data_IF_119463110508
#
_entry.id   IF_119463110508
#
_cell.length_a   1.000
_cell.length_b   1.000
_cell.length_c   1.000
_cell.angle_alpha   90.00
_cell.angle_beta   90.00
_cell.angle_gamma   90.00
#
_symmetry.space_group_name_H-M   'P 1'
#
loop_
_entity.id
_entity.type
_entity.pdbx_description
1 polymer ?
#
# COMPACT_ATOMS: atom_id res chain seq x y z
N UNK A 1 23.01 -10.21 -20.79
CA UNK A 1 23.02 -10.84 -19.94
C UNK A 1 23.02 -10.20 -18.26
N UNK A 2 21.73 -10.47 -17.17
CA UNK A 2 22.60 -9.80 -16.04
C UNK A 2 23.50 -10.15 -15.43
N UNK A 3 24.39 -9.33 -14.90
CA UNK A 3 25.67 -10.08 -14.48
C UNK A 3 25.40 -9.77 -12.49
N UNK A 4 26.91 -10.87 -12.31
CA UNK A 4 27.20 -10.74 -10.16
C UNK A 4 27.02 -8.51 -10.35
N UNK A 5 27.66 -8.45 -11.72
CA UNK A 5 27.94 -6.77 -10.69
C UNK A 5 26.61 -5.94 -11.10
N UNK A 6 25.51 -6.54 -11.65
CA UNK A 6 23.84 -5.69 -11.21
C UNK A 6 23.68 -6.25 -10.62
N UNK A 7 23.89 -7.59 -9.64
CA UNK A 7 23.21 -7.77 -8.25
C UNK A 7 23.52 -7.33 -7.10
N UNK A 8 24.88 -6.92 -7.33
CA UNK A 8 26.06 -5.79 -6.19
C UNK A 8 25.11 -4.67 -6.19
N UNK A 9 25.05 -3.91 -7.73
CA UNK A 9 23.94 -2.85 -7.41
C UNK A 9 23.04 -2.39 -6.87
N UNK A 10 21.97 -3.64 -6.84
CA UNK A 10 20.50 -3.87 -6.44
C UNK A 10 20.70 -3.87 -4.72
N UNK A 11 21.87 -4.99 -4.48
CA UNK A 11 22.16 -5.13 -2.68
C UNK A 11 22.73 -4.27 -2.45
N UNK A 12 23.37 -3.10 -3.02
CA UNK A 12 23.87 -2.05 -2.22
C UNK A 12 23.09 -1.01 -2.37
N UNK A 13 21.99 -0.79 -3.11
CA UNK A 13 20.91 0.16 -3.14
C UNK A 13 20.19 -0.34 -1.97
N UNK A 14 19.86 -1.68 -1.77
CA UNK A 14 18.68 -2.31 -0.40
C UNK A 14 18.96 -2.68 0.72
N UNK A 15 20.52 -2.79 0.60
CA UNK A 15 20.88 -3.01 1.99
C UNK A 15 20.67 -2.07 3.43
N UNK A 16 21.35 -1.08 2.79
CA UNK A 16 21.22 0.45 3.69
C UNK A 16 19.77 0.48 4.42
N UNK A 17 18.41 0.16 3.33
CA UNK A 17 17.01 0.06 4.30
C UNK A 17 16.93 -0.41 4.84
N UNK A 18 17.59 -2.10 4.62
CA UNK A 18 16.95 -3.10 5.36
C UNK A 18 18.03 -2.97 6.91
N UNK A 19 18.96 -2.25 6.71
CA UNK A 19 19.68 -1.76 8.31
C UNK A 19 18.83 -0.86 9.10
N UNK A 20 18.42 0.33 8.00
CA UNK A 20 17.33 1.08 8.90
C UNK A 20 16.03 0.01 9.82
N UNK A 21 15.27 -1.10 8.67
CA UNK A 21 14.19 -1.40 9.55
C UNK A 21 14.98 -2.59 10.49
N UNK A 22 16.54 -3.28 10.27
CA UNK A 22 16.99 -3.48 11.25
C UNK A 22 17.28 -2.66 12.80
N UNK A 23 17.38 -1.83 12.50
CA UNK A 23 17.87 -1.03 14.11
C UNK A 23 16.11 -0.91 14.42
N UNK A 24 15.40 -0.05 13.39
CA UNK A 24 13.92 -0.09 14.14
C UNK A 24 13.80 -1.44 14.56
N UNK A 25 13.56 -2.48 14.53
CA UNK A 25 13.27 -3.79 15.12
C UNK A 25 14.12 -3.85 16.27
N UNK A 26 15.53 -4.12 16.10
CA UNK A 26 16.40 -4.12 17.50
C UNK A 26 15.95 -3.00 18.70
N UNK A 27 15.82 -1.48 18.18
CA UNK A 27 15.19 -0.77 19.04
C UNK A 27 14.16 -1.07 20.21
N UNK A 28 13.66 -2.11 19.75
CA UNK A 28 12.51 -2.35 20.33
C UNK A 28 12.82 -3.44 21.30
N UNK A 29 13.17 -4.26 20.22
CA UNK A 29 13.10 -5.65 20.97
C UNK A 29 14.36 -6.35 21.67
N UNK A 30 15.49 -5.81 21.29
CA UNK A 30 16.99 -6.03 21.76
C UNK A 30 17.50 -4.99 22.92
N UNK A 31 17.15 -3.58 22.28
CA UNK A 31 17.97 -2.85 23.58
C UNK A 31 16.81 -1.86 24.23
N UNK A 32 15.32 -2.15 23.88
CA UNK A 32 14.43 -1.66 24.72
C UNK A 32 14.70 -0.36 24.95
N UNK A 33 14.55 0.52 23.92
CA UNK A 33 14.97 2.23 23.80
C UNK A 33 13.29 2.60 24.19
N UNK A 34 12.72 2.04 23.37
CA UNK A 34 11.60 3.07 22.30
C UNK A 34 9.88 1.43 23.52
N UNK A 35 9.34 2.76 23.97
CA UNK A 35 8.08 1.80 24.51
C UNK A 35 7.29 2.26 23.39
N UNK A 36 6.04 1.27 23.63
CA UNK A 36 5.10 1.09 22.37
C UNK A 36 4.16 2.39 22.26
N UNK A 37 3.94 3.00 23.08
CA UNK A 37 3.78 4.53 23.05
C UNK A 37 4.56 5.40 22.22
N UNK A 38 5.74 5.64 22.62
CA UNK A 38 6.65 6.00 21.71
C UNK A 38 6.70 5.73 20.20
N UNK A 39 6.99 4.36 19.99
CA UNK A 39 7.13 4.10 18.45
C UNK A 39 5.24 4.37 18.11
N UNK A 40 3.96 4.65 18.64
CA UNK A 40 2.56 4.98 17.86
C UNK A 40 3.54 6.99 17.43
N UNK A 41 4.06 7.37 18.43
CA UNK A 41 4.43 8.46 18.47
C UNK A 41 5.54 8.85 17.28
N UNK A 42 6.32 8.29 16.97
CA UNK A 42 7.27 8.01 16.00
C UNK A 42 6.41 7.69 14.82
N UNK A 43 5.89 6.66 14.74
CA UNK A 43 4.79 6.17 13.00
C UNK A 43 4.51 7.45 12.95
N UNK A 44 3.53 8.29 13.57
CA UNK A 44 2.70 9.06 13.32
C UNK A 44 3.15 10.35 12.25
N UNK A 45 4.54 10.94 13.36
CA UNK A 45 5.75 11.21 12.70
C UNK A 45 6.22 11.09 11.16
N UNK A 46 5.71 9.71 11.07
CA UNK A 46 6.56 9.48 9.96
C UNK A 46 5.47 9.48 9.28
N UNK A 47 4.35 9.03 9.17
CA UNK A 47 2.72 9.12 8.10
C UNK A 47 2.78 10.76 8.52
N UNK A 48 2.54 11.55 9.19
CA UNK A 48 2.22 12.81 8.73
C UNK A 48 3.15 13.99 8.28
N UNK A 49 4.91 13.78 8.15
CA UNK A 49 5.84 14.41 7.87
C UNK A 49 6.45 13.89 7.09
N UNK A 50 7.04 12.72 7.22
CA UNK A 50 8.02 12.22 6.87
C UNK A 50 7.91 11.45 4.88
N UNK A 51 7.05 11.25 5.41
CA UNK A 51 6.30 10.21 4.01
C UNK A 51 5.75 10.95 3.10
N UNK A 52 5.03 12.18 3.44
CA UNK A 52 4.26 13.05 2.94
C UNK A 52 5.05 13.89 1.83
N UNK A 53 6.27 14.36 2.45
CA UNK A 53 7.65 15.29 1.46
C UNK A 53 8.20 14.00 0.85
N UNK A 54 8.09 12.99 1.29
CA UNK A 54 8.99 12.03 0.57
C UNK A 54 7.97 11.58 -0.95
N UNK A 55 6.92 11.52 -0.72
CA UNK A 55 6.47 11.20 -1.57
C UNK A 55 5.86 12.68 -2.90
N UNK A 56 5.75 13.41 -2.28
CA UNK A 56 6.03 14.88 -2.91
C UNK A 56 6.69 15.31 -3.58
N UNK A 57 8.43 14.96 -3.15
CA UNK A 57 9.63 15.32 -4.12
C UNK A 57 9.92 14.22 -4.95
N UNK A 58 9.33 12.91 -4.83
CA UNK A 58 9.18 12.10 -5.90
C UNK A 58 8.32 12.62 -7.13
N UNK A 59 7.19 13.06 -7.10
CA UNK A 59 5.34 13.44 -7.91
C UNK A 59 6.55 14.42 -8.33
N UNK A 60 7.02 15.58 -7.76
CA UNK A 60 7.17 16.80 -8.06
C UNK A 60 8.37 16.58 -9.15
N UNK A 61 8.88 15.76 -9.70
CA UNK A 61 10.10 15.58 -10.28
C UNK A 61 9.32 14.55 -11.50
N UNK A 62 8.27 14.07 -11.22
CA UNK A 62 7.85 13.33 -12.60
C UNK A 62 7.36 14.29 -13.96
N UNK A 63 7.45 14.16 -15.30
CA UNK A 63 6.74 14.49 -15.89
C UNK A 63 5.31 14.38 -16.22
N UNK A 64 4.08 14.72 -15.97
CA UNK A 64 2.76 14.11 -16.10
C UNK A 64 2.29 14.29 -17.82
N UNK A 65 3.37 14.75 -18.53
CA UNK A 65 2.93 14.81 -19.82
C UNK A 65 3.72 13.72 -20.67
N UNK A 66 4.93 12.91 -20.28
CA UNK A 66 5.23 12.08 -20.81
C UNK A 66 5.09 10.59 -20.12
N UNK A 67 3.99 10.88 -19.24
CA UNK A 67 3.35 9.46 -18.79
C UNK A 67 3.33 7.99 -19.47
N UNK A 68 3.90 6.91 -19.47
CA UNK A 68 3.72 5.80 -19.97
C UNK A 68 2.38 5.24 -20.18
N UNK A 69 1.39 5.51 -20.91
CA UNK A 69 -0.10 5.33 -20.63
C UNK A 69 -0.25 4.07 -20.65
N UNK A 70 0.42 2.66 -21.13
CA UNK A 70 0.59 1.41 -21.57
C UNK A 70 0.69 0.82 -20.24
N UNK A 71 1.56 1.23 -19.80
CA UNK A 71 2.12 0.89 -18.21
C UNK A 71 0.92 1.26 -17.27
N UNK A 72 0.52 2.42 -17.23
CA UNK A 72 -0.42 2.84 -16.49
C UNK A 72 -1.78 2.04 -16.62
N UNK A 73 -2.49 1.41 -17.95
CA UNK A 73 -3.51 1.31 -18.16
C UNK A 73 -3.30 -0.36 -18.28
N UNK A 74 -1.92 -0.90 -18.03
CA UNK A 74 -1.68 -2.15 -18.17
C UNK A 74 -1.73 -3.01 -16.33
N UNK A 75 -1.41 -2.00 -15.79
CA UNK A 75 -1.72 -1.74 -14.16
C UNK A 75 -3.15 -0.98 -13.85
N UNK A 76 -4.06 -0.67 -14.39
CA UNK A 76 -5.44 -0.46 -14.60
C UNK A 76 -5.81 -1.97 -14.88
N UNK A 77 -5.85 -2.67 -16.16
CA UNK A 77 -6.20 -3.91 -15.99
C UNK A 77 -6.01 -4.98 -15.36
N UNK A 78 -5.09 -5.19 -15.06
CA UNK A 78 -4.44 -6.06 -13.88
C UNK A 78 -5.51 -5.51 -12.80
N UNK A 79 -5.81 -4.49 -12.20
CA UNK A 79 -6.28 -4.44 -11.09
C UNK A 79 -7.79 -4.53 -11.27
N UNK A 80 -8.40 -4.36 -12.22
CA UNK A 80 -10.30 -4.78 -12.97
C UNK A 80 -10.10 -6.17 -12.85
N UNK A 81 -9.10 -7.03 -13.28
CA UNK A 81 -9.33 -8.15 -13.46
C UNK A 81 -8.83 -8.74 -12.30
N UNK A 82 -8.38 -8.59 -11.15
CA UNK A 82 -8.26 -8.48 -9.83
C UNK A 82 -9.64 -8.86 -9.19
N UNK A 83 -10.29 -7.61 -9.53
CA UNK A 83 -11.61 -6.81 -9.20
C UNK A 83 -12.63 -8.45 -9.28
N UNK A 84 -12.76 -8.57 -10.72
CA UNK A 84 -13.57 -9.53 -11.17
C UNK A 84 -13.77 -10.49 -10.67
N UNK A 85 -12.42 -11.04 -10.73
CA UNK A 85 -11.74 -12.96 -10.38
C UNK A 85 -12.10 -12.90 -9.06
N UNK A 86 -12.17 -11.87 -7.95
CA UNK A 86 -12.61 -11.90 -6.77
C UNK A 86 -14.03 -11.93 -6.22
N UNK A 87 -14.88 -11.17 -7.32
CA UNK A 87 -15.92 -10.79 -7.50
C UNK A 87 -16.88 -12.10 -7.68
N UNK A 88 -16.05 -12.88 -8.73
CA UNK A 88 -16.77 -14.20 -9.22
C UNK A 88 -16.37 -15.39 -8.02
N UNK A 89 -15.85 -14.75 -7.36
CA UNK A 89 -14.74 -15.87 -6.22
C UNK A 89 -15.91 -15.85 -5.37
N UNK A 90 -16.12 -14.74 -4.73
CA UNK A 90 -17.27 -14.16 -3.86
C UNK A 90 -18.42 -14.80 -3.77
N UNK A 91 -19.05 -14.47 -5.55
CA UNK A 91 -20.43 -14.93 -5.62
C UNK A 91 -20.75 -16.40 -5.85
N UNK A 92 -19.18 -17.40 -6.52
CA UNK A 92 -19.75 -18.83 -6.06
C UNK A 92 -18.70 -19.74 -5.59
N UNK A 93 -18.10 -18.95 -4.65
CA UNK A 93 -17.56 -19.95 -3.69
C UNK A 93 -18.19 -19.36 -2.16
N UNK A 94 -18.47 -21.03 -1.70
CA UNK A 94 -18.97 -21.38 -0.19
C UNK A 94 -17.87 -20.86 0.67
N UNK A 95 -16.55 -20.39 0.47
CA UNK A 95 -15.59 -20.02 1.02
C UNK A 95 -15.20 -18.78 0.59
N UNK A 96 -15.89 -17.78 -0.29
CA UNK A 96 -15.69 -16.47 -0.62
C UNK A 96 -16.29 -15.80 0.11
N UNK A 97 -15.77 -14.58 0.87
CA UNK A 97 -16.69 -13.57 2.09
C UNK A 97 -16.17 -12.09 1.36
N UNK A 98 -17.08 -11.02 1.24
CA UNK A 98 -16.70 -9.75 1.21
C UNK A 98 -15.70 -9.17 1.86
N UNK A 99 -15.25 -9.37 3.00
CA UNK A 99 -14.45 -9.25 3.63
C UNK A 99 -13.07 -9.94 3.22
N UNK A 100 -13.40 -11.15 3.11
CA UNK A 100 -11.70 -11.70 2.35
C UNK A 100 -11.06 -11.69 0.64
N UNK A 101 -12.59 -10.92 0.06
CA UNK A 101 -12.46 -10.37 -1.25
C UNK A 101 -11.62 -8.58 -1.27
N UNK A 102 -12.20 -8.43 -0.34
CA UNK A 102 -11.12 -6.85 0.18
C UNK A 102 -9.66 -7.34 0.21
N UNK A 103 -9.79 -8.23 1.36
CA UNK A 103 -8.28 -8.70 1.71
C UNK A 103 -7.27 -9.15 0.97
N UNK A 104 -8.08 -9.62 0.19
CA UNK A 104 -7.81 -10.68 -1.27
C UNK A 104 -6.95 -9.37 -2.56
N UNK A 105 -8.02 -8.33 -2.14
CA UNK A 105 -7.32 -7.47 -3.31
C UNK A 105 -6.12 -6.51 -2.89
N UNK A 106 -5.97 -6.15 -1.68
CA UNK A 106 -5.52 -5.51 -0.69
C UNK A 106 -3.72 -6.27 -1.02
N UNK A 107 -3.93 -7.54 -0.95
CA UNK A 107 -2.76 -8.07 -0.73
C UNK A 107 -1.86 -8.22 -2.28
N UNK A 108 -2.75 -8.57 -2.96
CA UNK A 108 -2.53 -8.73 -4.17
C UNK A 108 -2.12 -7.50 -5.43
N UNK A 109 -2.48 -5.95 -4.97
CA UNK A 109 -3.06 -4.96 -6.01
C UNK A 109 -1.92 -3.88 -5.11
N UNK A 110 -2.13 -3.80 -3.69
CA UNK A 110 -1.35 -2.64 -2.89
C UNK A 110 -0.42 -3.10 -2.92
N UNK A 111 1.35 -2.28 -3.18
CA UNK A 111 2.26 -2.46 -2.92
C UNK A 111 3.18 -1.60 -2.32
N UNK A 112 4.26 -1.69 -1.76
CA UNK A 112 5.21 -0.01 -1.73
C UNK A 112 6.33 -0.22 -2.32
N UNK A 113 5.49 0.98 -3.40
CA UNK A 113 6.41 1.43 -4.44
C UNK A 113 7.13 1.75 -4.46
N UNK A 114 7.29 3.16 -3.74
CA UNK A 114 8.46 4.74 -3.35
C UNK A 114 9.05 3.68 -2.51
N UNK A 115 9.09 3.74 -1.43
CA UNK A 115 9.76 2.84 -0.37
C UNK A 115 11.07 2.17 -0.59
N UNK A 116 10.69 1.07 -1.00
CA UNK A 116 11.41 -0.23 -1.59
C UNK A 116 11.49 -0.25 -3.29
N UNK A 117 10.29 0.20 -3.99
CA UNK A 117 10.66 0.15 -5.24
C UNK A 117 11.08 1.27 -6.40
N UNK A 118 11.56 2.43 -5.85
CA UNK A 118 12.36 3.25 -6.68
C UNK A 118 13.38 2.86 -6.29
N UNK A 119 14.01 2.60 -5.20
CA UNK A 119 15.43 2.65 -4.94
C UNK A 119 16.32 1.49 -5.56
N UNK A 120 14.92 0.65 -6.05
CA UNK A 120 15.54 -0.74 -6.30
C UNK A 120 15.38 -0.81 -8.02
N UNK A 121 14.27 -0.32 -8.56
CA UNK A 121 14.52 -0.33 -10.28
C UNK A 121 15.04 0.79 -10.52
N UNK A 122 15.79 1.94 -10.05
CA UNK A 122 16.66 2.88 -10.11
C UNK A 122 18.02 1.89 -10.11
N UNK A 123 18.23 1.17 -9.81
CA UNK A 123 19.24 0.26 -9.32
C UNK A 123 19.40 -0.97 -10.68
N UNK A 124 18.43 -1.45 -10.81
CA UNK A 124 17.86 -2.70 -12.10
C UNK A 124 18.25 -2.12 -12.97
N UNK A 125 17.45 -0.86 -13.35
CA UNK A 125 17.04 -0.35 -14.94
C UNK A 125 17.74 0.99 -15.10
N UNK A 126 17.98 1.95 -13.83
CA UNK A 126 18.12 3.53 -13.84
C UNK A 126 16.98 4.39 -14.16
N UNK A 127 17.04 5.55 -14.27
CA UNK A 127 16.33 6.16 -13.32
C UNK A 127 14.57 6.21 -14.52
N UNK A 128 14.32 6.04 -16.01
CA UNK A 128 13.87 5.58 -16.30
C UNK A 128 12.43 4.89 -15.66
N UNK A 129 13.10 3.98 -15.39
CA UNK A 129 12.41 2.63 -14.67
C UNK A 129 11.57 3.34 -12.76
N UNK A 130 12.51 4.25 -12.28
CA UNK A 130 12.36 4.96 -11.29
C UNK A 130 11.09 5.76 -11.41
N UNK A 131 10.99 6.60 -12.47
CA UNK A 131 9.83 7.15 -12.98
C UNK A 131 9.10 6.62 -13.39
N UNK A 132 8.45 5.81 -13.63
CA UNK A 132 7.61 4.31 -14.26
C UNK A 132 6.83 4.18 -12.68
N UNK A 133 8.41 4.05 -11.69
CA UNK A 133 7.63 3.50 -10.30
C UNK A 133 6.85 4.74 -9.74
N UNK A 134 7.08 5.73 -9.86
CA UNK A 134 6.63 6.59 -8.99
C UNK A 134 5.30 7.03 -9.80
N UNK A 135 5.16 6.94 -11.39
CA UNK A 135 3.96 7.32 -11.81
C UNK A 135 2.91 6.02 -11.14
N UNK A 136 3.36 5.12 -10.98
CA UNK A 136 2.44 4.10 -10.86
C UNK A 136 2.17 3.96 -9.19
N UNK A 137 3.21 4.48 -8.27
CA UNK A 137 2.68 5.16 -7.09
C UNK A 137 1.40 6.23 -7.10
N UNK A 138 1.63 6.67 -7.52
CA UNK A 138 0.33 8.07 -7.69
C UNK A 138 -0.77 7.61 -7.94
N UNK A 139 -1.10 6.91 -9.13
CA UNK A 139 -1.54 6.34 -9.32
C UNK A 139 -2.75 5.33 -8.79
N UNK A 140 -1.90 4.74 -7.81
CA UNK A 140 -1.74 3.73 -6.45
C UNK A 140 -2.53 4.60 -5.28
N UNK A 141 -1.90 5.38 -4.98
CA UNK A 141 -1.91 6.13 -4.21
C UNK A 141 -3.79 7.47 -4.53
N UNK A 142 -3.92 7.29 -5.78
CA UNK A 142 -5.07 8.28 -5.99
C UNK A 142 -6.59 7.61 -6.52
N UNK A 143 -5.88 6.00 -7.16
CA UNK A 143 -7.07 5.68 -7.59
C UNK A 143 -7.42 4.52 -6.74
N UNK A 144 -6.44 3.35 -6.60
CA UNK A 144 -6.37 2.18 -6.08
C UNK A 144 -6.79 2.49 -4.52
N UNK A 145 -6.07 3.39 -3.51
CA UNK A 145 -6.46 3.59 -2.42
C UNK A 145 -7.56 3.72 -1.95
N UNK A 146 -8.37 4.83 -3.27
CA UNK A 146 -9.61 5.23 -2.71
C UNK A 146 -10.66 4.10 -3.12
N UNK A 147 -10.40 3.11 -3.98
CA UNK A 147 -10.96 2.05 -4.04
C UNK A 147 -11.23 0.84 -3.13
N UNK A 148 -10.13 0.64 -2.93
CA UNK A 148 -10.06 0.45 -1.17
C UNK A 148 -10.72 0.71 -0.28
N UNK A 149 -10.54 1.87 0.53
CA UNK A 149 -11.13 2.74 1.32
C UNK A 149 -13.08 2.61 1.37
N UNK A 150 -13.45 2.55 -0.20
CA UNK A 150 -14.76 2.51 -0.50
C UNK A 150 -15.45 1.59 -0.17
N UNK A 151 -14.62 0.56 -0.56
CA UNK A 151 -14.84 -1.48 -0.49
C UNK A 151 -15.04 -1.02 1.21
N UNK A 152 -14.10 -0.54 2.21
CA UNK A 152 -14.13 -0.74 3.32
C UNK A 152 -15.28 -0.27 4.17
N UNK A 153 -15.34 0.96 4.06
CA UNK A 153 -16.73 1.66 4.03
C UNK A 153 -17.75 1.16 3.75
N UNK A 154 -18.23 0.68 2.61
CA UNK A 154 -19.21 -0.17 2.24
C UNK A 154 -19.29 -1.28 3.08
N UNK A 155 -18.20 -1.86 3.59
CA UNK A 155 -18.58 -3.09 4.45
C UNK A 155 -18.79 -2.62 5.97
N UNK A 156 -17.97 -1.62 6.34
CA UNK A 156 -18.43 -0.99 7.92
C UNK A 156 -19.79 -0.84 7.51
N UNK A 157 -20.83 0.03 6.80
CA UNK A 157 -21.93 0.10 6.48
C UNK A 157 -23.31 -0.91 6.52
N UNK A 158 -22.34 -1.82 5.77
CA UNK A 158 -23.33 -3.21 6.01
C UNK A 158 -23.45 -3.96 7.08
N UNK A 159 -22.46 -3.46 7.82
CA UNK A 159 -22.10 -4.24 9.17
C UNK A 159 -23.05 -3.79 10.17
N UNK A 160 -22.80 -2.30 10.11
CA UNK A 160 -23.94 -1.32 11.01
C UNK A 160 -25.62 -1.57 10.64
N UNK A 161 -25.90 -1.57 9.78
CA UNK A 161 -26.90 -1.81 8.84
C UNK A 161 -27.69 -3.52 9.60
N UNK A 162 -26.62 -4.52 9.36
CA UNK A 162 -27.29 -5.74 9.85
C UNK A 162 -27.31 -6.13 11.72
N UNK A 163 -25.97 -5.20 12.18
CA UNK A 163 -26.65 -5.34 13.60
C UNK A 163 -27.38 -4.58 13.97
N UNK A 164 -28.01 -3.20 13.49
CA UNK A 164 -28.96 -2.12 13.85
C UNK A 164 -30.39 -3.43 13.77
N UNK A 165 -30.57 -3.75 12.46
CA UNK A 165 -31.92 -5.09 12.26
C UNK A 165 -32.22 -6.24 13.26
N UNK A 166 -30.61 -6.64 13.38
CA UNK A 166 -30.63 -7.64 14.33
C UNK A 166 -30.87 -7.36 15.62
N UNK A 167 -30.79 -6.42 16.25
CA UNK A 167 -31.57 -5.34 17.46
C UNK A 167 -32.76 -5.23 17.46
N UNK A 168 -33.29 -4.54 16.07
CA UNK A 168 -34.78 -3.73 16.32
C UNK A 168 -35.90 -5.22 15.89
N UNK A 169 -35.44 -6.00 15.40
CA UNK A 169 -36.24 -7.43 15.28
C UNK A 169 -36.08 -8.46 16.78
N UNK A 170 -35.10 -8.79 17.67
CA UNK A 170 -35.01 -9.63 18.61
C UNK A 170 -35.49 -9.01 19.69
N UNK A 171 -36.34 -9.41 20.12
CA UNK A 171 -36.61 -9.34 21.81
C UNK A 171 -35.96 -10.69 22.52
N UNK A 172 -34.84 -10.51 23.36
CA UNK A 172 -34.63 -11.78 23.94
C UNK A 172 -33.24 -12.62 23.69
N UNK A 173 -32.08 -12.11 23.15
CA UNK A 173 -31.22 -12.98 24.32
C UNK A 173 -29.67 -11.96 24.18
N UNK A 174 -29.30 -11.80 25.21
CA UNK A 174 -27.76 -11.55 25.40
C UNK A 174 -26.95 -12.28 24.54
N UNK A 175 -26.16 -12.16 23.63
CA UNK A 175 -24.92 -12.77 23.20
C UNK A 175 -23.90 -11.07 23.30
N UNK A 176 -23.21 -11.45 24.91
CA UNK A 176 -21.76 -10.20 25.19
C UNK A 176 -21.18 -10.60 24.17
N UNK A 177 -21.22 -9.42 23.37
CA UNK A 177 -19.71 -8.96 22.64
C UNK A 177 -19.08 -8.02 23.57
N UNK A 178 -18.01 -8.03 24.05
CA UNK A 178 -17.91 -7.42 25.05
C UNK A 178 -16.82 -6.61 24.10
N UNK A 179 -16.82 -5.50 24.02
CA UNK A 179 -16.06 -4.62 23.21
C UNK A 179 -16.31 -3.16 24.44
N UNK A 180 -15.01 -3.30 25.31
CA UNK A 180 -14.74 -2.29 26.32
C UNK A 180 -13.88 -1.09 25.57
N UNK A 181 -14.27 0.43 26.01
CA UNK A 181 -14.38 1.82 25.57
C UNK A 181 -13.71 2.83 25.28
N UNK A 182 -13.64 3.43 24.48
CA UNK A 182 -13.58 4.77 24.75
C UNK A 182 -13.93 6.03 23.40
N UNK A 183 -15.01 6.68 23.89
CA UNK A 183 -15.09 8.23 24.02
C UNK A 183 -16.58 8.87 24.14
N UNK A 184 -17.41 9.75 24.92
CA UNK A 184 -17.85 10.87 25.05
C UNK A 184 -19.15 10.82 23.89
N UNK A 185 -20.07 10.92 24.33
CA UNK A 185 -21.52 11.44 24.53
C UNK A 185 -22.07 12.58 23.15
N UNK A 186 -22.31 11.92 22.56
CA UNK A 186 -23.66 12.47 22.09
C UNK A 186 -24.75 12.14 21.98
N UNK A 187 -25.68 12.02 22.18
CA UNK A 187 -27.05 11.57 21.97
C UNK A 187 -27.40 12.16 20.35
N UNK A 188 -27.69 11.13 19.69
CA UNK A 188 -27.44 11.11 18.76
C UNK A 188 -28.95 9.94 18.19
N UNK A 189 -30.60 10.83 18.28
CA UNK A 189 -31.40 10.18 18.05
C UNK A 189 -31.98 8.98 17.62
N UNK A 190 -32.69 7.81 17.85
CA UNK A 190 -32.88 6.83 17.04
C UNK A 190 -33.41 7.09 15.54
N UNK A 191 -32.42 7.37 14.39
CA UNK A 191 -32.86 7.42 13.13
C UNK A 191 -33.14 5.80 12.64
N UNK A 192 -34.06 5.66 11.76
CA UNK A 192 -33.94 4.15 11.41
C UNK A 192 -32.83 4.40 10.10
N UNK A 193 -32.23 3.03 10.65
CA UNK A 193 -31.13 3.07 9.73
C UNK A 193 -31.26 2.24 8.42
N UNK A 194 -31.74 3.75 7.26
CA UNK A 194 -31.63 3.52 5.80
C UNK A 194 -30.58 3.27 5.59
N UNK A 195 -30.45 2.88 4.23
CA UNK A 195 -28.63 2.22 3.59
C UNK A 195 -28.22 3.47 3.57
N UNK A 196 -27.08 4.03 3.50
CA UNK A 196 -26.16 5.16 3.56
C UNK A 196 -26.32 5.62 1.83
N UNK A 197 -26.78 6.40 1.30
CA UNK A 197 -26.59 6.87 -0.02
C UNK A 197 -25.44 6.48 -0.62
N UNK A 198 -25.37 6.02 -2.17
CA UNK A 198 -23.89 5.96 -2.35
C UNK A 198 -23.28 7.42 -2.48
N UNK A 199 -23.71 8.55 -2.41
CA UNK A 199 -23.42 9.62 -2.48
C UNK A 199 -22.92 10.17 -1.18
N UNK A 200 -23.10 9.66 -0.15
CA UNK A 200 -22.74 9.89 1.46
C UNK A 200 -21.54 9.43 1.52
N UNK A 201 -21.73 7.87 1.56
CA UNK A 201 -20.20 6.65 1.17
C UNK A 201 -19.41 7.60 0.43
N UNK A 202 -19.23 7.79 -0.50
CA UNK A 202 -18.22 8.57 -1.80
C UNK A 202 -18.29 10.01 -0.78
N UNK A 203 -19.10 10.71 -0.27
CA UNK A 203 -18.19 11.94 0.54
C UNK A 203 -17.45 11.43 1.83
N UNK A 204 -17.77 10.23 2.50
CA UNK A 204 -16.70 9.82 3.80
C UNK A 204 -15.58 9.42 3.06
N UNK A 205 -15.84 8.55 2.25
CA UNK A 205 -14.52 8.25 1.30
C UNK A 205 -13.38 9.29 0.97
N UNK A 206 -13.71 9.88 0.15
CA UNK A 206 -13.25 11.44 -0.11
C UNK A 206 -12.74 12.02 0.91
N UNK A 207 -13.66 12.83 1.65
CA UNK A 207 -13.14 12.80 2.83
C UNK A 207 -12.14 12.36 4.10
N UNK A 208 -12.25 11.48 3.98
CA UNK A 208 -10.60 10.34 4.62
C UNK A 208 -9.48 10.22 3.74
N UNK A 209 -9.97 10.36 2.49
CA UNK A 209 -8.71 10.01 1.49
C UNK A 209 -7.75 11.49 1.49
N UNK A 210 -9.20 12.59 1.43
CA UNK A 210 -8.41 13.87 1.35
C UNK A 210 -7.67 14.61 2.73
N UNK A 211 -8.03 13.79 3.71
CA UNK A 211 -7.50 13.92 5.32
C UNK A 211 -5.89 12.94 5.18
N UNK A 212 -5.90 11.74 4.14
CA UNK A 212 -4.39 11.46 4.13
C UNK A 212 -3.57 12.11 3.65
N UNK A 213 -2.19 11.84 4.67
CA UNK A 213 -1.40 13.01 4.14
C UNK A 213 -0.06 12.70 2.82
N UNK A 214 -0.46 11.56 2.52
CA UNK A 214 0.28 10.94 0.89
C UNK A 214 -0.97 11.20 -0.07
N UNK A 215 -1.93 11.50 0.44
CA UNK A 215 -2.89 11.72 -1.03
C UNK A 215 -2.73 13.32 -0.93
N UNK A 216 -2.94 14.05 -0.16
CA UNK A 216 -2.93 15.49 -0.61
C UNK A 216 -0.94 15.84 -1.03
N UNK A 217 0.02 15.27 -0.79
CA UNK A 217 0.95 15.43 -0.89
C UNK A 217 0.95 14.79 -1.99
N UNK A 218 0.44 13.48 -3.18
CA UNK A 218 0.70 13.33 -4.31
C UNK A 218 -0.03 14.20 -5.49
N UNK A 219 -1.42 14.44 -4.13
CA UNK A 219 -1.87 15.82 -5.56
C UNK A 219 -1.15 16.67 -5.80
N UNK A 220 -0.99 17.39 -4.55
CA UNK A 220 -0.18 18.82 -4.67
C UNK A 220 1.10 18.25 -5.31
N UNK A 221 1.70 17.24 -5.39
CA UNK A 221 2.66 17.34 -6.16
C UNK A 221 2.57 16.91 -7.99
N UNK A 222 1.84 16.56 -8.27
CA UNK A 222 1.09 16.61 -9.27
C UNK A 222 0.61 17.53 -9.92
N UNK A 223 -0.11 18.43 -9.67
CA UNK A 223 -0.50 19.87 -9.26
C UNK A 223 0.74 20.60 -9.36
N UNK A 224 2.13 20.63 -8.65
CA UNK A 224 3.02 21.13 -9.23
C UNK A 224 3.54 21.13 -10.71
N UNK A 225 3.75 19.27 -10.76
CA UNK A 225 4.56 18.73 -11.63
C UNK A 225 4.05 19.56 -13.20
N UNK A 226 2.31 19.56 -12.97
CA UNK A 226 1.72 20.05 -14.35
C UNK A 226 1.93 21.69 -14.75
N UNK A 227 2.15 22.41 -13.31
CA UNK A 227 2.06 23.78 -13.78
C UNK A 227 4.19 23.92 -14.30
N UNK A 228 4.71 23.28 -13.12
CA UNK A 228 6.22 23.25 -13.42
C UNK A 228 6.67 23.04 -14.96
N UNK A 229 6.45 21.56 -15.49
CA UNK A 229 6.51 21.17 -17.05
C UNK A 229 5.59 22.06 -18.00
N UNK A 230 4.38 22.63 -18.00
CA UNK A 230 3.64 23.96 -18.26
C UNK A 230 3.69 25.03 -18.94
N UNK A 231 4.54 25.74 -17.89
CA UNK A 231 5.17 26.73 -17.42
C UNK A 231 6.76 27.05 -17.60
N UNK A 232 7.33 25.88 -18.03
CA UNK A 232 8.78 25.61 -17.18
C UNK A 232 9.01 26.72 -16.61
N UNK A 233 8.56 26.38 -15.17
CA UNK A 233 8.42 27.02 -13.60
C UNK A 233 9.68 26.31 -12.77
N UNK A 234 10.90 26.70 -12.73
CA UNK A 234 11.46 25.91 -11.49
C UNK A 234 11.13 25.73 -10.34
N UNK A 235 11.15 25.38 -9.49
CA UNK A 235 10.93 25.55 -7.66
C UNK A 235 11.61 26.19 -7.12
N UNK A 236 11.33 27.03 -6.29
CA UNK A 236 12.04 28.10 -5.58
C UNK A 236 13.01 27.19 -4.42
N UNK A 237 14.50 27.32 -4.85
CA UNK A 237 15.32 26.81 -3.90
C UNK A 237 14.96 26.65 -2.46
N UNK A 238 14.10 27.67 -1.77
CA UNK A 238 13.37 27.48 -0.45
C UNK A 238 12.78 26.55 -0.04
N UNK A 239 11.75 26.62 -1.22
CA UNK A 239 10.49 25.12 -0.96
C UNK A 239 11.42 24.12 -1.31
N UNK A 240 12.35 23.97 -2.27
CA UNK A 240 12.89 22.81 -2.69
C UNK A 240 14.00 22.16 -1.78
N UNK A 241 14.93 22.96 -0.95
CA UNK A 241 15.60 22.66 -0.17
C UNK A 241 14.66 22.07 1.83
N UNK A 242 13.82 22.96 1.68
CA UNK A 242 12.72 22.34 2.50
C UNK A 242 12.15 21.30 2.95
N UNK A 243 11.30 20.52 1.46
CA UNK A 243 11.43 19.55 1.18
C UNK A 243 12.16 18.75 0.90
N UNK A 244 13.37 18.82 0.34
CA UNK A 244 14.35 17.57 0.23
C UNK A 244 15.04 17.18 1.25
N UNK A 245 14.89 18.14 2.74
CA UNK A 245 15.53 17.86 4.18
C UNK A 245 14.79 17.07 4.40
N UNK A 246 13.17 17.11 4.73
CA UNK A 246 12.12 16.12 5.04
C UNK A 246 12.29 15.14 4.38
N UNK A 247 12.22 14.71 3.05
CA UNK A 247 12.22 13.89 2.26
C UNK A 247 13.50 12.49 1.95
N UNK A 248 14.54 13.47 2.44
CA UNK A 248 15.90 12.51 2.08
C UNK A 248 15.69 11.49 3.49
N UNK A 249 14.96 12.12 4.72
CA UNK A 249 14.71 11.12 5.54
C UNK A 249 13.49 9.55 5.50
N UNK A 250 12.80 9.95 4.73
CA UNK A 250 11.68 9.50 4.29
C UNK A 250 12.07 8.04 4.29
N UNK A 251 12.46 7.35 3.16
CA UNK A 251 12.96 5.91 3.21
C UNK A 251 13.62 5.57 3.96
N UNK A 252 14.20 6.17 4.96
CA UNK A 252 15.17 5.65 5.93
C UNK A 252 14.11 5.49 7.21
N UNK A 253 13.23 6.40 7.37
CA UNK A 253 12.53 6.53 8.61
C UNK A 253 11.19 5.58 8.54
N UNK A 254 10.54 5.30 6.62
CA UNK A 254 9.52 4.98 6.31
C UNK A 254 9.76 3.23 7.10
N UNK A 255 11.38 2.85 6.49
CA UNK A 255 11.70 1.39 6.94
C UNK A 255 12.02 0.86 8.42
N UNK A 256 12.37 2.23 9.35
CA UNK A 256 12.99 2.28 10.51
C UNK A 256 11.51 2.07 11.25
N UNK A 257 10.57 2.98 10.81
CA UNK A 257 9.01 2.56 11.59
C UNK A 257 7.97 1.30 11.39
N UNK A 258 8.55 0.64 10.23
CA UNK A 258 8.10 -0.62 9.76
C UNK A 258 8.64 -1.74 10.50
N UNK A 259 10.24 -1.43 11.03
CA UNK A 259 11.05 -2.68 12.19
C UNK A 259 10.44 -2.60 13.18
N UNK A 260 9.93 -0.57 13.62
CA UNK A 260 9.29 -0.75 14.93
C UNK A 260 8.14 -1.52 15.51
N UNK A 261 7.45 -1.33 14.05
CA UNK A 261 5.95 -2.76 13.81
C UNK A 261 6.13 -3.41 13.37
N UNK A 262 7.00 -4.20 13.15
CA UNK A 262 7.65 -6.19 13.42
C UNK A 262 8.22 -6.20 14.23
N UNK A 263 8.67 -5.15 15.57
CA UNK A 263 8.88 -5.64 16.92
C UNK A 263 8.03 -5.67 17.85
N UNK A 264 7.17 -4.46 17.70
CA UNK A 264 5.52 -4.50 18.65
C UNK A 264 4.76 -5.94 18.03
N UNK A 265 4.62 -6.78 17.21
CA UNK A 265 4.19 -7.85 16.86
C UNK A 265 4.31 -8.94 17.99
N UNK A 266 3.78 -9.43 18.55
CA UNK A 266 3.51 -10.65 19.58
C UNK A 266 4.69 -11.54 18.92
N UNK A 267 4.05 -11.74 17.45
CA UNK A 267 4.00 -12.85 16.18
C UNK A 267 4.65 -12.47 15.37
N UNK A 268 5.41 -12.68 14.70
CA UNK A 268 6.05 -12.18 13.31
C UNK A 268 4.80 -12.99 12.48
N UNK A 269 4.53 -14.36 12.62
CA UNK A 269 3.36 -14.87 11.83
C UNK A 269 2.50 -14.63 12.71
N UNK A 270 1.14 -14.29 12.66
CA UNK A 270 0.32 -14.15 13.90
C UNK A 270 -1.10 -15.05 13.02
N UNK A 271 -1.18 -15.12 11.85
CA UNK A 271 -2.69 -15.68 11.36
C UNK A 271 -2.18 -17.23 10.88
N UNK A 272 -0.97 -17.55 11.50
CA UNK A 272 -1.27 -19.23 10.83
C UNK A 272 -0.31 -19.69 9.90
N UNK A 273 0.50 -20.64 9.17
CA UNK A 273 0.93 -20.90 8.46
C UNK A 273 0.30 -20.83 6.44
N UNK A 274 -1.04 -21.77 6.77
CA UNK A 274 -2.45 -21.88 5.28
C UNK A 274 -2.28 -19.93 5.19
N UNK A 275 -2.77 -19.15 6.07
CA UNK A 275 -3.05 -17.78 5.78
C UNK A 275 -1.77 -17.20 5.52
N UNK A 276 -0.56 -17.21 6.16
CA UNK A 276 0.34 -16.49 5.36
C UNK A 276 0.90 -17.39 4.18
N UNK A 277 0.60 -18.53 3.77
CA UNK A 277 1.09 -18.92 2.07
C UNK A 277 0.02 -18.47 1.65
N UNK A 278 -1.15 -18.74 2.06
CA UNK A 278 -2.13 -18.15 0.17
C UNK A 278 -1.61 -16.13 0.64
N UNK A 279 -1.60 -15.35 1.84
CA UNK A 279 -0.85 -14.22 1.45
C UNK A 279 0.30 -13.64 0.47
N UNK A 280 1.52 -14.38 0.66
CA UNK A 280 2.48 -14.70 -0.49
C UNK A 280 1.98 -15.27 -1.33
N UNK A 281 1.29 -16.64 -1.69
CA UNK A 281 0.77 -16.92 -3.08
C UNK A 281 0.05 -15.49 -3.67
N UNK A 282 -0.86 -14.74 -3.25
CA UNK A 282 -1.18 -13.57 -3.88
C UNK A 282 -0.40 -12.61 -4.36
N UNK A 283 0.24 -12.17 -3.12
CA UNK A 283 1.20 -11.06 -3.39
C UNK A 283 2.47 -11.28 -4.20
N UNK A 284 3.13 -12.56 -3.98
CA UNK A 284 4.04 -12.87 -5.54
C UNK A 284 4.09 -13.56 -6.51
N UNK A 285 2.39 -14.47 -6.91
CA UNK A 285 2.58 -15.01 -7.49
C UNK A 285 1.21 -14.27 -8.28
N UNK A 286 -0.08 -14.00 -7.74
CA UNK A 286 -1.52 -13.63 -8.37
C UNK A 286 -1.22 -11.95 -8.57
N UNK A 287 -0.63 -11.72 -7.75
CA UNK A 287 -0.43 -9.97 -8.22
C UNK A 287 1.05 -10.14 -9.58
N UNK A 288 1.39 -10.47 -9.63
CA UNK A 288 2.47 -10.51 -11.04
C UNK A 288 1.80 -11.21 -11.89
N UNK A 289 1.33 -12.15 -11.95
CA UNK A 289 0.67 -13.26 -12.85
C UNK A 289 -0.30 -11.98 -13.80
N UNK A 290 -1.14 -11.34 -12.83
CA UNK A 290 -2.39 -10.15 -13.05
C UNK A 290 -1.94 -9.56 -14.02
N UNK A 291 -1.24 -8.50 -13.54
CA UNK A 291 0.22 -7.74 -14.23
C UNK A 291 0.39 -8.16 -15.29
N UNK A 292 1.33 -9.40 -15.70
CA UNK A 292 1.91 -9.81 -16.60
C UNK A 292 0.79 -10.06 -17.77
N UNK A 293 -0.52 -10.27 -17.79
CA UNK A 293 -1.95 -10.43 -18.11
C UNK A 293 -2.12 -9.02 -18.30
N UNK A 294 -2.42 -8.35 -17.90
CA UNK A 294 -2.60 -6.59 -18.07
C UNK A 294 -1.77 -6.48 -18.91
N UNK A 295 -0.28 -6.28 -18.78
CA UNK A 295 0.88 -6.08 -19.85
C UNK A 295 1.30 -6.47 -21.36
N UNK A 296 0.57 -7.69 -21.27
CA UNK A 296 0.25 -8.43 -22.64
C UNK A 296 -0.89 -8.21 -22.98
N UNK A 297 -2.27 -7.89 -22.82
CA UNK A 297 -3.24 -7.11 -23.31
C UNK A 297 -3.40 -6.10 -24.18
N UNK A 298 -2.16 -5.05 -23.37
CA UNK A 298 -2.18 -3.75 -23.84
C UNK A 298 -0.84 -3.84 -24.65
N UNK A 299 -0.30 -4.66 -24.72
CA UNK A 299 1.04 -4.89 -26.17
C UNK A 299 2.28 -4.73 -25.08
N UNK A 300 2.52 -4.77 -24.04
CA UNK A 300 3.56 -4.58 -23.68
C UNK A 300 5.02 -5.24 -24.00
N UNK A 301 6.04 -5.36 -24.24
CA UNK A 301 7.37 -6.03 -24.25
C UNK A 301 8.49 -5.41 -23.71
N UNK A 302 9.50 -6.15 -23.66
CA UNK A 302 10.64 -6.21 -23.33
C UNK A 302 10.98 -5.50 -22.17
N UNK A 303 11.21 -4.63 -21.79
CA UNK A 303 11.79 -3.46 -20.34
C UNK A 303 10.70 -3.19 -19.49
N UNK A 304 9.96 -2.80 -20.66
CA UNK A 304 8.38 -2.02 -20.13
C UNK A 304 7.91 -3.29 -19.27
N UNK A 305 7.80 -4.16 -19.84
CA UNK A 305 6.72 -5.54 -19.26
C UNK A 305 7.74 -6.15 -18.15
N UNK A 306 8.91 -6.25 -18.02
CA UNK A 306 9.76 -6.84 -17.26
C UNK A 306 9.57 -5.78 -15.83
N UNK A 307 9.75 -4.68 -15.65
CA UNK A 307 9.59 -3.67 -14.70
C UNK A 307 8.37 -3.57 -14.51
N UNK A 308 7.22 -3.54 -15.16
CA UNK A 308 5.80 -3.69 -14.34
C UNK A 308 5.41 -5.17 -13.82
N UNK A 309 5.87 -6.17 -14.17
CA UNK A 309 5.94 -7.74 -13.13
C UNK A 309 6.74 -7.63 -11.67
N UNK A 310 8.04 -6.88 -12.29
CA UNK A 310 8.86 -6.62 -10.58
C UNK A 310 7.84 -5.71 -10.02
N UNK A 311 7.68 -4.36 -10.46
CA UNK A 311 6.46 -3.22 -9.51
C UNK A 311 5.68 -4.20 -8.99
N UNK A 312 5.28 -5.11 -9.42
CA UNK A 312 3.90 -5.97 -9.08
C UNK A 312 4.33 -7.12 -7.83
N UNK A 313 5.70 -6.87 -8.17
CA UNK A 313 6.17 -8.46 -7.05
C UNK A 313 6.73 -7.81 -6.10
N UNK A 314 7.00 -6.22 -5.48
CA UNK A 314 7.29 -5.45 -4.57
C UNK A 314 6.69 -6.36 -2.64
N UNK A 315 7.33 -5.63 -1.78
CA UNK A 315 6.48 -6.01 -0.52
C UNK A 315 5.59 -5.02 -0.53
N UNK A 316 4.70 -5.73 0.38
CA UNK A 316 3.18 -5.06 0.49
C UNK A 316 3.53 -3.50 1.61
N UNK A 317 1.99 -2.87 1.07
CA UNK A 317 2.03 -1.12 1.40
C UNK A 317 1.35 -1.20 2.55
N UNK A 318 2.60 -0.46 3.89
CA UNK A 318 2.40 -0.27 4.68
C UNK A 318 0.79 0.30 5.29
N UNK A 319 0.30 1.35 4.46
CA UNK A 319 -0.82 2.26 4.33
C UNK A 319 -2.01 0.95 4.37
N UNK A 320 -1.76 0.18 3.60
CA UNK A 320 -2.95 -0.73 3.09
C UNK A 320 -3.22 -1.61 4.98
N UNK A 321 -2.52 -2.01 5.22
CA UNK A 321 -2.56 -2.51 6.67
C UNK A 321 -2.94 -1.56 7.56
N UNK A 322 -2.79 -0.17 7.75
CA UNK A 322 -3.20 0.38 8.88
C UNK A 322 -4.84 0.78 8.74
N UNK A 323 -4.80 0.81 7.46
CA UNK A 323 -6.71 0.76 6.99
C UNK A 323 -6.90 -0.45 7.62
N UNK A 324 -6.88 -1.74 7.00
CA UNK A 324 -7.22 -2.88 7.54
C UNK A 324 -7.42 -3.34 9.07
N UNK A 325 -6.26 -2.88 10.06
CA UNK A 325 -6.58 -2.59 10.80
C UNK A 325 -7.83 -1.42 11.56
N UNK A 326 -7.66 0.13 11.55
CA UNK A 326 -8.82 0.83 11.45
C UNK A 326 -10.14 0.19 11.24
N UNK A 327 -10.25 -0.64 10.15
CA UNK A 327 -11.58 -0.92 9.74
C UNK A 327 -11.64 -2.41 10.63
N UNK A 328 -11.12 -3.16 11.12
CA UNK A 328 -11.23 -4.28 12.19
C UNK A 328 -10.99 -5.57 10.68
N UNK A 329 -10.31 -5.43 9.89
CA UNK A 329 -10.43 -6.52 8.72
C UNK A 329 -8.94 -7.14 8.49
N UNK A 330 -9.12 -8.79 8.77
CA UNK A 330 -7.88 -9.49 8.29
C UNK A 330 -6.43 -8.83 8.83
N UNK A 331 -6.49 -7.90 9.98
CA UNK A 331 -4.96 -6.88 10.00
C UNK A 331 -3.70 -8.19 10.30
N UNK A 332 -4.32 -8.86 10.94
CA UNK A 332 -3.26 -10.24 10.97
C UNK A 332 -2.32 -10.77 9.97
N UNK A 333 -3.46 -10.61 8.77
CA UNK A 333 -2.70 -11.37 7.64
C UNK A 333 -2.04 -10.27 7.12
N UNK A 334 -2.74 -9.56 6.83
CA UNK A 334 -1.59 -8.03 6.09
C UNK A 334 -0.64 -7.71 6.89
N UNK A 335 -0.80 -8.02 8.20
CA UNK A 335 0.96 -7.53 8.86
C UNK A 335 1.69 -8.56 8.86
N UNK A 336 1.09 -10.01 8.79
CA UNK A 336 2.15 -10.87 8.45
C UNK A 336 2.89 -10.74 6.74
N UNK A 337 1.78 -10.42 6.09
CA UNK A 337 1.79 -9.98 4.49
C UNK A 337 3.03 -8.64 4.48
N UNK A 338 3.27 -7.73 5.14
CA UNK A 338 4.08 -6.61 5.33
C UNK A 338 5.02 -7.21 5.92
N UNK A 339 4.98 -7.68 7.13
CA UNK A 339 6.67 -8.13 7.71
C UNK A 339 7.36 -9.46 6.69
N UNK A 340 6.55 -10.61 6.72
CA UNK A 340 7.52 -11.30 5.98
C UNK A 340 7.32 -11.50 4.84
N UNK A 341 6.83 -10.69 3.72
CA UNK A 341 6.90 -10.02 1.99
C UNK A 341 8.14 -9.42 2.41
N UNK A 342 7.84 -8.31 3.48
CA UNK A 342 9.52 -7.32 2.92
C UNK A 342 10.53 -8.38 3.55
N UNK A 343 10.75 -9.21 4.27
CA UNK A 343 12.14 -9.89 4.51
C UNK A 343 12.44 -10.68 3.10
N UNK A 344 11.47 -11.59 2.55
CA UNK A 344 11.34 -12.66 1.32
C UNK A 344 11.45 -11.83 0.62
N UNK A 345 10.90 -10.33 -0.17
CA UNK A 345 10.72 -9.85 -1.39
C UNK A 345 12.41 -9.55 -1.93
N UNK A 346 13.47 -9.30 -1.14
CA UNK A 346 14.85 -8.88 -1.92
C UNK A 346 14.85 -10.17 -2.52
N UNK A 347 15.75 -11.26 -2.06
CA UNK A 347 16.06 -12.21 -2.68
C UNK A 347 15.01 -12.60 -3.87
N UNK A 348 13.67 -12.83 -3.44
CA UNK A 348 12.42 -13.13 -4.48
C UNK A 348 12.41 -12.06 -5.80
N UNK A 349 12.45 -10.88 -5.49
CA UNK A 349 12.75 -9.73 -6.45
C UNK A 349 14.21 -9.91 -7.40
N UNK A 350 15.30 -10.43 -7.48
CA UNK A 350 16.47 -10.46 -7.40
C UNK A 350 15.95 -11.86 -8.75
N UNK A 351 15.73 -12.97 -7.63
CA UNK A 351 15.50 -13.92 -8.82
C UNK A 351 14.70 -13.79 -10.04
N UNK A 352 13.44 -12.94 -9.65
CA UNK A 352 12.39 -12.36 -10.31
C UNK A 352 13.09 -11.33 -11.55
N UNK A 353 14.18 -10.87 -11.12
CA UNK A 353 14.90 -9.83 -12.17
C UNK A 353 15.80 -11.23 -13.08
N UNK A 354 16.43 -11.77 -12.51
CA UNK A 354 17.23 -13.03 -13.25
C UNK A 354 16.31 -13.96 -14.31
N UNK A 355 14.96 -14.50 -14.01
CA UNK A 355 14.02 -14.90 -14.91
C UNK A 355 13.54 -14.51 -15.84
N UNK A 356 13.10 -13.16 -15.40
CA UNK A 356 12.58 -11.95 -16.60
C UNK A 356 13.44 -11.96 -17.75
N UNK A 357 15.06 -11.76 -17.28
CA UNK A 357 16.40 -11.32 -18.04
C UNK A 357 16.47 -12.55 -19.27
N UNK A 358 15.86 -13.63 -19.20
CA UNK A 358 15.83 -14.79 -19.74
C UNK A 358 14.45 -14.96 -21.10
N UNK A 359 13.34 -13.81 -20.72
CA UNK A 359 11.74 -13.92 -21.23
C UNK A 359 12.49 -12.53 -22.18
N UNK A 360 12.96 -12.94 -23.88
CA UNK A 360 13.15 -12.00 -24.51
C UNK A 360 12.36 -10.95 -24.77
#
# INVERSE_FOLDING_TARGET
>A
MIGWADIYKVVVAMVPLYVALGLGYGSVRWWRIFTPEQCEAINRLVVYFSLPFFTFEFTVHTDPFAMNYRVIAADAISKVLTVLVLAAWAKWSSKGSYGWSITSFSLSALTNTLVVGAPLLNAMYGRWAQDLVVQLSVVQGIVWMTFLLFMLELRKAGILVTTVAATSNGGGDVVSVELQPEAKDVEENAEVASRPSFCSLMMTVWLKLALNPNFYASVLGVAWAFISNRWHFEMPSIIEGSVLIMSRSGAGLAMFSMGLFMALQEKIIACGLNLTAFGMVLRFVAGPAAMAIGAIAVGLRGDFLRVAIIVAALPQSISSFIFAREYGLHAEVLSTAVIFGTLVSLPLLVACYFALGFIN
#
